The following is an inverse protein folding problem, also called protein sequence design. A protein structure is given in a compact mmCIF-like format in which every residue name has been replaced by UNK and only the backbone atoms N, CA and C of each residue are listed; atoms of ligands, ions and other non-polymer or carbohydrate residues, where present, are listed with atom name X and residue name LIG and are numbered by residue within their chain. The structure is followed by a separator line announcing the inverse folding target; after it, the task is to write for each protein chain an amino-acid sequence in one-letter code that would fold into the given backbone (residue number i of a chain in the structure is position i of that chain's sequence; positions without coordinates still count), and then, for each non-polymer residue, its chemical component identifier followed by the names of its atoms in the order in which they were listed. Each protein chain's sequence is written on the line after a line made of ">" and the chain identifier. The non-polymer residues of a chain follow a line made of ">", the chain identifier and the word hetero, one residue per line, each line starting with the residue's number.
data_IF_574971630677
#
_entry.id   IF_574971630677
#
_cell.length_a   1.000
_cell.length_b   1.000
_cell.length_c   1.000
_cell.angle_alpha   90.00
_cell.angle_beta   90.00
_cell.angle_gamma   90.00
#
_symmetry.space_group_name_H-M   'P 1'
#
loop_
_entity.id
_entity.type
_entity.pdbx_description
1 polymer ?
#
# COMPACT_ATOMS: atom_id res chain seq x y z
N UNK A 1 -4.10 -32.13 -5.15
CA UNK A 1 -2.84 -32.39 -5.05
C UNK A 1 -2.41 -31.41 -4.24
N UNK A 2 -1.84 -31.82 -2.94
CA UNK A 2 -1.31 -30.74 -1.59
C UNK A 2 0.05 -29.98 -2.38
N UNK A 3 -0.42 -28.64 -2.53
CA UNK A 3 0.57 -27.87 -2.88
C UNK A 3 1.24 -27.74 -1.47
N UNK A 4 2.82 -28.01 -1.73
CA UNK A 4 4.06 -28.20 -0.62
C UNK A 4 3.54 -26.78 -0.02
N UNK A 5 3.73 -26.52 1.38
CA UNK A 5 3.10 -25.58 1.97
C UNK A 5 4.74 -24.31 1.88
N UNK A 6 4.74 -24.18 0.84
CA UNK A 6 6.65 -22.94 0.71
C UNK A 6 5.04 -21.85 1.78
N UNK A 7 5.79 -21.43 2.72
CA UNK A 7 5.51 -20.43 3.58
C UNK A 7 5.36 -18.87 2.70
N UNK A 8 4.40 -18.26 2.32
CA UNK A 8 4.83 -16.63 2.05
C UNK A 8 6.03 -16.10 2.41
N UNK A 9 6.81 -16.23 2.48
CA UNK A 9 8.44 -15.29 2.59
C UNK A 9 7.61 -14.04 2.17
N UNK A 10 8.75 -12.86 2.75
CA UNK A 10 8.83 -11.26 2.31
C UNK A 10 9.32 -10.96 1.24
N UNK A 11 10.62 -11.96 0.85
CA UNK A 11 11.38 -11.95 -0.63
C UNK A 11 10.01 -12.51 -1.45
N UNK A 12 9.37 -13.42 -1.19
CA UNK A 12 8.32 -14.30 -2.68
C UNK A 12 7.36 -12.89 -2.49
N UNK A 13 6.38 -12.30 -1.49
CA UNK A 13 5.31 -11.22 -1.71
C UNK A 13 6.35 -10.21 -2.29
N UNK A 14 7.37 -9.86 -2.07
CA UNK A 14 7.92 -8.87 -3.07
C UNK A 14 8.45 -8.96 -4.57
N UNK A 15 8.42 -10.26 -4.23
CA UNK A 15 8.32 -11.03 -6.03
C UNK A 15 6.98 -10.59 -6.77
N UNK A 16 6.50 -11.03 -6.16
CA UNK A 16 5.10 -11.09 -6.52
C UNK A 16 4.32 -10.02 -7.30
N UNK A 17 4.79 -8.74 -5.76
CA UNK A 17 4.21 -7.22 -5.66
C UNK A 17 5.52 -6.37 -7.19
N UNK A 18 6.49 -6.99 -7.14
CA UNK A 18 7.52 -6.62 -8.23
C UNK A 18 6.93 -5.73 -9.95
N UNK A 19 5.61 -6.89 -10.19
CA UNK A 19 5.59 -6.95 -11.83
C UNK A 19 4.06 -5.94 -11.68
N UNK A 20 4.09 -5.16 -12.16
CA UNK A 20 2.88 -4.06 -12.56
C UNK A 20 1.61 -5.02 -12.95
N UNK A 21 1.52 -5.84 -13.86
CA UNK A 21 0.45 -6.92 -14.58
C UNK A 21 -0.29 -8.07 -12.84
N UNK A 22 1.09 -8.48 -12.29
CA UNK A 22 0.49 -9.45 -11.32
C UNK A 22 -0.11 -8.73 -10.38
N UNK A 23 0.14 -6.88 -9.98
CA UNK A 23 -0.39 -6.08 -9.27
C UNK A 23 -2.00 -6.09 -9.65
N UNK A 24 -1.68 -5.79 -11.31
CA UNK A 24 -3.06 -5.35 -11.81
C UNK A 24 -4.04 -6.06 -11.88
N UNK A 25 -3.97 -7.97 -11.88
CA UNK A 25 -4.23 -9.06 -11.85
C UNK A 25 -4.84 -9.14 -10.55
N UNK A 26 -4.18 -9.07 -9.58
CA UNK A 26 -5.09 -8.65 -8.10
C UNK A 26 -5.70 -7.82 -7.84
N UNK A 27 -5.54 -6.96 -7.89
CA UNK A 27 -6.97 -6.12 -8.01
C UNK A 27 -7.78 -6.31 -9.18
N UNK A 28 -7.72 -6.79 -9.82
CA UNK A 28 -9.16 -6.96 -10.65
C UNK A 28 -10.04 -7.91 -10.09
N UNK A 29 -9.18 -9.04 -9.87
CA UNK A 29 -9.80 -10.06 -9.01
C UNK A 29 -10.70 -10.24 -7.40
N UNK A 30 -9.39 -8.92 -6.83
CA UNK A 30 -10.20 -8.71 -5.68
C UNK A 30 -11.44 -7.51 -6.03
N UNK A 31 -11.62 -6.89 -7.18
CA UNK A 31 -12.53 -5.71 -7.17
C UNK A 31 -14.00 -6.82 -7.63
N UNK A 32 -13.96 -7.76 -8.56
CA UNK A 32 -15.04 -8.51 -8.97
C UNK A 32 -14.96 -9.42 -8.00
N UNK A 33 -14.44 -10.33 -6.70
CA UNK A 33 -14.85 -10.96 -6.16
C UNK A 33 -15.26 -12.38 -6.56
N UNK A 34 -15.18 -12.58 -7.90
CA UNK A 34 -15.60 -13.69 -7.88
C UNK A 34 -14.76 -14.23 -9.05
N UNK A 35 -15.21 -15.93 -9.84
CA UNK A 35 -13.78 -16.00 -10.76
C UNK A 35 -14.26 -15.77 -12.40
N UNK A 36 -12.86 -15.33 -12.82
CA UNK A 36 -13.08 -14.12 -14.31
C UNK A 36 -12.27 -15.25 -15.07
N UNK A 37 -12.79 -14.95 -16.21
CA UNK A 37 -11.93 -15.61 -17.70
C UNK A 37 -10.89 -14.93 -17.71
N UNK A 38 -9.70 -15.53 -17.91
CA UNK A 38 -8.02 -15.10 -18.60
C UNK A 38 -8.54 -14.32 -19.14
N UNK A 39 -9.44 -14.54 -20.48
CA UNK A 39 -9.54 -13.17 -21.13
C UNK A 39 -10.00 -11.73 -20.83
N UNK A 40 -11.12 -11.94 -20.27
CA UNK A 40 -11.82 -10.73 -20.00
C UNK A 40 -10.74 -9.86 -18.97
N UNK A 41 -10.15 -11.00 -17.56
CA UNK A 41 -8.87 -10.20 -17.23
C UNK A 41 -7.65 -9.61 -17.95
N UNK A 42 -7.48 -10.13 -18.91
CA UNK A 42 -6.56 -9.77 -19.68
C UNK A 42 -6.57 -8.39 -20.66
N UNK A 43 -8.24 -8.64 -20.93
CA UNK A 43 -8.63 -6.82 -21.24
C UNK A 43 -8.63 -5.71 -20.60
N UNK A 44 -8.79 -5.97 -19.31
CA UNK A 44 -9.01 -5.01 -18.15
C UNK A 44 -7.83 -4.63 -18.04
N UNK A 45 -6.47 -5.80 -17.74
CA UNK A 45 -5.05 -5.39 -17.45
C UNK A 45 -4.72 -4.76 -18.92
N UNK A 46 -5.08 -5.01 -20.30
CA UNK A 46 -4.49 -4.61 -21.41
C UNK A 46 -4.74 -2.87 -21.20
N UNK A 47 -6.22 -2.88 -21.09
CA UNK A 47 -6.56 -1.63 -21.07
C UNK A 47 -6.07 -0.61 -19.75
N UNK A 48 -5.71 -1.01 -18.62
CA UNK A 48 -4.84 -0.57 -17.83
C UNK A 48 -3.40 -0.06 -17.98
N UNK A 49 -2.81 -1.22 -18.98
CA UNK A 49 -1.41 -0.82 -19.48
C UNK A 49 -1.21 0.22 -20.55
N UNK A 50 -2.18 0.70 -21.31
CA UNK A 50 -2.45 1.27 -22.08
C UNK A 50 -3.03 2.69 -21.89
N UNK A 51 -3.50 2.76 -20.95
CA UNK A 51 -4.22 3.95 -19.94
C UNK A 51 -5.46 4.39 -21.28
N UNK A 52 -6.19 3.17 -21.90
CA UNK A 52 -7.60 3.19 -22.86
C UNK A 52 -8.31 2.16 -22.19
N UNK A 53 -9.91 2.84 -23.19
CA UNK A 53 -10.80 1.78 -22.51
C UNK A 53 -10.46 0.60 -23.21
N UNK A 54 -11.41 -0.64 -22.51
CA UNK A 54 -11.42 -1.63 -22.97
C UNK A 54 -11.60 -1.98 -24.72
N UNK A 55 -12.91 -1.55 -25.05
CA UNK A 55 -13.44 -1.10 -26.46
C UNK A 55 -12.09 -0.79 -27.80
N UNK A 56 -11.61 0.41 -27.30
CA UNK A 56 -10.49 0.99 -27.99
C UNK A 56 -9.43 0.16 -28.01
N UNK A 57 -8.80 -0.74 -27.90
CA UNK A 57 -7.53 -1.88 -27.71
C UNK A 57 -8.01 -2.40 -28.83
N UNK A 58 -6.51 -2.37 -30.18
CA UNK A 58 -6.33 -3.11 -31.05
C UNK A 58 -6.20 -4.80 -30.03
N UNK A 59 -6.32 -5.44 -31.32
CA UNK A 59 -6.28 -7.09 -31.44
C UNK A 59 -4.49 -7.18 -30.78
N UNK A 60 -3.58 -6.55 -31.36
CA UNK A 60 -2.24 -6.59 -30.74
C UNK A 60 -1.67 -6.56 -29.50
N UNK A 61 -2.67 -5.81 -28.81
CA UNK A 61 -2.48 -5.28 -27.23
C UNK A 61 -3.52 -6.52 -26.52
N UNK A 62 -4.63 -6.44 -26.83
CA UNK A 62 -4.88 -7.93 -26.09
C UNK A 62 -4.35 -9.24 -26.10
N UNK A 63 -3.87 -9.45 -27.23
CA UNK A 63 -3.12 -10.65 -27.45
C UNK A 63 -1.49 -10.79 -26.92
N UNK A 64 -0.96 -9.23 -27.08
CA UNK A 64 0.21 -9.12 -26.02
C UNK A 64 0.61 -9.30 -24.46
N UNK A 65 -0.72 -8.86 -24.36
CA UNK A 65 -1.02 -8.84 -22.60
C UNK A 65 -1.54 -10.54 -22.57
N UNK A 66 -2.70 -10.87 -23.00
CA UNK A 66 -3.22 -11.98 -23.09
C UNK A 66 -2.04 -13.19 -23.14
N UNK A 67 -1.34 -13.60 -23.76
CA UNK A 67 -0.37 -14.05 -23.74
C UNK A 67 0.75 -14.28 -22.69
N UNK A 68 1.10 -12.99 -22.46
CA UNK A 68 2.04 -12.60 -20.95
C UNK A 68 1.45 -12.91 -19.97
N UNK A 69 0.09 -13.03 -19.32
CA UNK A 69 -0.79 -13.26 -18.26
C UNK A 69 -0.60 -14.90 -18.51
N UNK A 70 -1.10 -15.46 -19.44
CA UNK A 70 -1.29 -17.05 -19.61
C UNK A 70 0.10 -17.68 -19.65
N UNK A 71 1.38 -17.16 -19.99
CA UNK A 71 2.59 -17.76 -20.27
C UNK A 71 3.46 -17.62 -18.51
N UNK A 72 3.31 -16.61 -18.43
CA UNK A 72 4.41 -15.84 -17.11
C UNK A 72 3.66 -15.47 -15.82
N UNK A 73 2.60 -14.91 -15.93
CA UNK A 73 2.11 -14.38 -14.53
C UNK A 73 0.86 -14.94 -13.84
N UNK A 74 -0.20 -15.44 -14.51
CA UNK A 74 -0.83 -16.48 -13.95
C UNK A 74 -0.39 -17.89 -13.01
N UNK A 75 0.92 -18.43 -14.24
CA UNK A 75 1.32 -19.51 -13.51
C UNK A 75 2.09 -19.43 -12.41
N UNK A 76 2.91 -17.96 -12.38
CA UNK A 76 3.45 -17.70 -11.19
C UNK A 76 2.45 -17.50 -10.02
N UNK A 77 1.71 -16.98 -10.25
CA UNK A 77 0.43 -16.77 -9.05
C UNK A 77 -0.10 -18.11 -8.67
N UNK A 78 -0.40 -19.12 -9.54
CA UNK A 78 -1.11 -20.09 -9.44
C UNK A 78 -0.10 -21.20 -8.80
N UNK A 79 1.04 -21.28 -9.03
CA UNK A 79 2.52 -21.86 -8.45
C UNK A 79 2.75 -21.25 -6.93
N UNK A 80 2.13 -19.97 -6.39
CA UNK A 80 2.71 -19.98 -5.26
C UNK A 80 1.43 -19.82 -4.56
N UNK A 81 -0.04 -20.49 -5.15
CA UNK A 81 -1.18 -20.13 -4.83
C UNK A 81 -2.33 -19.34 -3.97
N UNK A 82 -1.75 -18.20 -4.72
CA UNK A 82 -2.11 -16.91 -4.79
C UNK A 82 -4.08 -16.94 -5.20
N UNK A 83 -3.68 -17.55 -6.47
CA UNK A 83 -4.59 -17.80 -7.72
C UNK A 83 -5.02 -18.77 -7.54
N UNK A 84 -6.18 -19.66 -8.34
CA UNK A 84 -6.14 -20.80 -8.80
C UNK A 84 -6.86 -20.47 -10.06
N UNK A 85 -6.10 -21.33 -11.51
CA UNK A 85 -6.48 -21.11 -12.58
C UNK A 85 -6.78 -22.58 -12.86
N UNK A 86 -7.75 -22.84 -13.44
CA UNK A 86 -8.24 -23.72 -14.12
C UNK A 86 -8.55 -23.80 -15.94
N UNK A 87 -7.54 -24.35 -16.23
CA UNK A 87 -7.23 -24.36 -17.63
C UNK A 87 -8.43 -25.61 -18.18
N UNK A 88 -8.90 -26.04 -17.91
CA UNK A 88 -10.57 -26.35 -18.58
C UNK A 88 -11.45 -25.33 -18.81
N UNK A 89 -11.85 -24.54 -18.04
CA UNK A 89 -12.70 -23.60 -17.94
C UNK A 89 -12.18 -22.08 -18.04
N UNK A 90 -11.18 -22.14 -18.03
CA UNK A 90 -10.12 -20.71 -18.14
C UNK A 90 -10.58 -19.90 -17.22
N UNK A 91 -11.26 -20.07 -16.27
CA UNK A 91 -11.19 -18.95 -14.97
C UNK A 91 -10.07 -18.92 -13.98
N UNK A 92 -9.85 -18.08 -13.32
CA UNK A 92 -9.20 -17.50 -12.55
C UNK A 92 -9.32 -17.39 -11.52
N UNK A 93 -9.48 -17.57 -10.27
CA UNK A 93 -9.58 -17.17 -8.89
C UNK A 93 -8.56 -16.41 -7.94
N UNK A 94 -9.10 -15.60 -6.83
CA UNK A 94 -8.42 -15.75 -5.50
C UNK A 94 -8.64 -16.86 -4.70
N UNK A 95 -7.50 -17.09 -3.97
CA UNK A 95 -7.42 -18.42 -2.69
C UNK A 95 -7.08 -17.67 -1.82
N UNK A 96 -7.58 -18.31 -0.44
CA UNK A 96 -7.73 -17.30 0.55
C UNK A 96 -6.23 -16.59 1.08
N UNK A 97 -5.30 -17.54 0.31
CA UNK A 97 -3.89 -17.32 0.35
C UNK A 97 -3.63 -15.88 0.40
N UNK A 98 -4.59 -14.88 -0.45
CA UNK A 98 -4.27 -13.67 -0.65
C UNK A 98 -3.99 -12.90 0.38
N UNK A 99 -4.75 -12.85 1.69
CA UNK A 99 -5.11 -12.44 2.75
C UNK A 99 -3.74 -12.51 3.37
N UNK A 100 -3.30 -13.36 3.39
CA UNK A 100 -1.72 -13.51 3.87
C UNK A 100 -0.78 -12.11 3.44
N UNK A 101 -1.08 -11.86 2.10
CA UNK A 101 -0.21 -11.02 1.37
C UNK A 101 -0.51 -9.37 1.90
N UNK A 102 -1.50 -9.14 2.62
CA UNK A 102 -2.18 -8.20 3.31
C UNK A 102 -1.45 -8.12 4.63
N UNK A 103 -1.09 -9.10 5.42
CA UNK A 103 -0.49 -9.60 6.30
C UNK A 103 0.72 -9.19 6.29
N UNK A 104 1.71 -9.30 5.22
CA UNK A 104 2.67 -9.42 4.98
C UNK A 104 3.16 -7.23 4.98
N UNK A 105 1.79 -6.88 3.94
CA UNK A 105 2.12 -5.55 3.47
C UNK A 105 1.85 -4.57 5.13
N UNK A 106 0.95 -5.07 6.00
CA UNK A 106 0.90 -4.58 6.77
C UNK A 106 1.76 -4.75 8.28
N UNK A 107 2.62 -5.96 8.38
CA UNK A 107 3.80 -5.94 8.98
C UNK A 107 4.51 -5.14 8.95
N UNK A 108 4.65 -5.08 7.16
CA UNK A 108 6.13 -4.42 7.08
C UNK A 108 5.81 -2.73 7.33
N UNK A 109 5.11 -2.74 7.56
CA UNK A 109 4.25 -0.90 8.05
C UNK A 109 4.00 -0.80 9.62
N UNK A 110 5.00 -1.17 10.43
CA UNK A 110 4.76 -0.58 11.62
C UNK A 110 4.52 1.00 11.62
N UNK A 111 3.05 1.74 11.46
CA UNK A 111 3.48 3.15 11.42
C UNK A 111 4.43 3.78 13.22
N UNK A 112 4.83 4.63 13.04
CA UNK A 112 5.48 4.85 13.82
C UNK A 112 4.32 5.69 14.79
N UNK A 113 4.27 5.20 16.29
CA UNK A 113 3.21 5.50 17.14
C UNK A 113 3.65 7.29 17.16
N UNK A 114 2.90 7.88 16.31
CA UNK A 114 2.83 9.34 16.21
C UNK A 114 2.10 10.00 17.39
N UNK A 115 0.91 8.81 17.95
CA UNK A 115 0.08 9.57 18.98
C UNK A 115 0.65 9.77 19.83
N UNK A 116 1.62 8.26 20.70
CA UNK A 116 2.84 8.51 21.52
C UNK A 116 3.42 9.87 21.51
N UNK A 117 4.46 9.96 20.28
CA UNK A 117 5.01 11.22 20.01
C UNK A 117 4.35 12.12 20.47
N UNK A 118 3.25 12.82 20.05
CA UNK A 118 2.52 13.81 20.57
C UNK A 118 2.29 14.09 21.51
N UNK A 119 1.49 12.40 22.24
CA UNK A 119 1.36 12.82 23.92
C UNK A 119 2.68 13.34 24.62
N UNK A 120 3.50 12.56 24.31
CA UNK A 120 4.99 13.08 24.79
C UNK A 120 5.47 14.61 24.86
N UNK A 121 5.25 15.05 23.36
CA UNK A 121 5.45 16.54 23.18
C UNK A 121 4.63 17.39 23.83
N UNK A 122 3.71 17.08 23.72
CA UNK A 122 2.35 17.79 24.90
C UNK A 122 2.79 17.42 26.34
N UNK A 123 3.35 16.05 27.22
CA UNK A 123 3.60 16.63 28.20
C UNK A 123 4.79 17.44 29.04
N UNK A 124 5.87 17.18 28.02
CA UNK A 124 6.87 18.09 27.62
C UNK A 124 6.89 19.41 28.00
N UNK A 125 6.14 19.88 26.80
CA UNK A 125 5.49 21.29 26.74
C UNK A 125 5.01 21.84 27.71
N UNK A 126 3.44 20.98 28.08
CA UNK A 126 2.98 21.45 29.46
C UNK A 126 4.03 21.23 30.81
N UNK A 127 4.53 20.25 31.33
CA UNK A 127 5.74 20.58 32.34
C UNK A 127 6.78 21.69 32.16
N UNK A 128 7.47 22.30 30.97
CA UNK A 128 8.35 23.57 30.80
C UNK A 128 7.28 24.79 30.87
N UNK A 129 6.36 24.80 30.54
CA UNK A 129 5.07 26.07 30.35
C UNK A 129 4.62 26.02 32.37
N UNK A 130 4.53 25.34 32.99
CA UNK A 130 4.31 25.01 34.31
C UNK A 130 5.22 25.69 34.75
N UNK A 131 6.48 25.39 34.94
CA UNK A 131 7.75 25.46 35.67
C UNK A 131 8.11 27.04 35.84
N UNK A 132 7.99 27.63 33.65
CA UNK A 132 7.78 28.92 33.40
C UNK A 132 6.90 29.65 34.71
N UNK A 133 6.04 29.39 34.36
CA UNK A 133 4.67 30.23 35.39
C UNK A 133 5.10 30.04 36.86
N UNK A 134 4.79 29.03 37.56
CA UNK A 134 6.03 28.57 38.83
C UNK A 134 7.29 29.62 39.20
N UNK A 135 8.09 30.05 38.05
CA UNK A 135 9.62 30.96 38.68
C UNK A 135 10.33 29.90 38.88
N UNK A 136 10.30 28.80 38.64
CA UNK A 136 11.33 27.73 39.52
C UNK A 136 12.62 27.68 38.55
N UNK A 137 13.65 28.13 39.41
CA UNK A 137 15.08 28.19 38.79
C UNK A 137 15.11 29.07 37.64
N UNK A 138 16.15 28.84 36.87
CA UNK A 138 16.44 29.29 35.34
C UNK A 138 15.16 29.37 34.47
N UNK A 139 14.23 28.70 35.03
CA UNK A 139 12.51 29.11 33.84
C UNK A 139 12.02 30.55 34.54
N UNK A 140 12.10 30.85 35.67
CA UNK A 140 11.46 32.17 36.17
C UNK A 140 11.98 33.27 35.22
N UNK A 141 13.19 33.27 34.56
CA UNK A 141 14.08 34.26 34.08
C UNK A 141 13.45 34.54 32.48
N UNK A 142 12.71 33.17 31.77
CA UNK A 142 12.58 33.47 30.33
C UNK A 142 11.28 33.81 30.42
N UNK A 143 11.20 34.34 29.39
CA UNK A 143 9.25 35.46 28.90
C UNK A 143 8.70 34.03 28.42
N UNK A 144 7.63 33.98 28.93
CA UNK A 144 6.77 33.04 28.50
C UNK A 144 6.37 32.90 27.04
N UNK A 145 6.38 34.04 26.57
CA UNK A 145 6.47 34.49 25.07
C UNK A 145 7.30 33.56 24.09
N UNK A 146 8.84 33.50 25.11
CA UNK A 146 9.81 32.57 23.84
C UNK A 146 9.35 31.26 24.23
N UNK A 147 8.97 30.70 25.15
CA UNK A 147 9.05 29.53 25.30
C UNK A 147 7.59 29.09 24.53
N UNK A 148 6.67 29.72 24.60
CA UNK A 148 5.57 29.48 23.70
C UNK A 148 6.03 29.30 22.21
N UNK A 149 6.78 30.13 21.63
CA UNK A 149 7.00 30.33 20.55
C UNK A 149 7.93 29.27 19.76
N UNK A 150 9.05 28.55 20.90
CA UNK A 150 9.52 27.57 20.72
C UNK A 150 8.84 25.69 20.47
N UNK A 151 8.14 26.10 21.64
CA UNK A 151 6.63 24.96 21.38
C UNK A 151 6.30 24.96 19.96
N UNK A 152 5.71 25.92 19.88
CA UNK A 152 5.08 26.42 18.47
C UNK A 152 5.68 25.80 16.97
N UNK A 153 7.24 26.13 16.86
CA UNK A 153 7.82 26.24 16.03
C UNK A 153 8.10 24.89 16.35
N UNK A 154 8.26 24.16 17.60
CA UNK A 154 8.56 22.64 17.57
C UNK A 154 7.42 21.37 16.55
N UNK A 155 5.99 22.46 17.28
CA UNK A 155 4.84 21.41 16.86
C UNK A 155 5.40 21.73 15.58
N UNK A 156 4.97 22.87 14.68
CA UNK A 156 4.76 22.79 13.15
C UNK A 156 6.10 21.85 12.79
N UNK A 157 7.70 22.36 13.22
CA UNK A 157 8.51 21.10 12.26
C UNK A 157 8.33 19.46 12.35
N UNK A 158 7.51 18.90 13.64
CA UNK A 158 6.86 18.07 13.48
C UNK A 158 5.27 17.41 12.64
N UNK A 159 4.61 18.37 12.84
CA UNK A 159 3.38 18.45 12.11
C UNK A 159 4.06 17.90 10.71
N UNK A 160 5.16 19.29 10.32
CA UNK A 160 5.46 18.93 8.31
C UNK A 160 6.16 17.61 8.44
N UNK A 161 7.19 17.29 9.27
CA UNK A 161 7.70 15.91 9.30
C UNK A 161 6.65 14.69 8.82
N UNK A 162 5.25 14.48 9.76
CA UNK A 162 4.82 13.76 9.83
C UNK A 162 3.67 13.93 8.08
N UNK A 163 3.89 14.95 7.73
CA UNK A 163 2.96 14.98 6.60
C UNK A 163 3.94 15.07 5.41
N UNK A 164 4.98 15.21 5.23
CA UNK A 164 5.89 14.79 4.62
C UNK A 164 6.29 13.00 4.28
N UNK A 165 6.05 12.83 5.59
CA UNK A 165 6.37 11.10 5.53
C UNK A 165 5.06 10.12 5.19
N UNK A 166 4.11 11.07 5.73
CA UNK A 166 3.01 10.03 4.91
C UNK A 166 2.26 10.40 3.64
N UNK A 167 3.01 11.68 3.01
CA UNK A 167 2.96 11.74 1.64
C UNK A 167 3.81 10.78 0.65
N UNK A 168 4.94 10.51 1.67
CA UNK A 168 5.98 9.63 0.56
C UNK A 168 5.28 8.36 0.87
N UNK A 169 5.05 7.96 1.86
CA UNK A 169 4.18 6.45 2.04
C UNK A 169 2.87 6.30 1.20
N UNK A 170 2.24 7.60 0.62
CA UNK A 170 1.02 7.74 -0.42
C UNK A 170 1.61 7.34 -1.66
N UNK A 171 2.67 7.34 -2.24
CA UNK A 171 3.57 7.51 -3.60
C UNK A 171 3.71 6.00 -3.74
N UNK A 172 3.82 4.81 -2.67
CA UNK A 172 4.03 3.57 -3.11
C UNK A 172 3.03 2.75 -3.27
N UNK A 173 1.42 3.11 -3.25
CA UNK A 173 0.59 2.76 -3.92
C UNK A 173 0.06 3.34 -5.43
N UNK A 174 0.57 3.00 -6.38
CA UNK A 174 0.31 3.75 -8.02
C UNK A 174 -0.69 4.44 -7.72
N UNK A 175 -0.68 5.70 -8.23
CA UNK A 175 -2.03 6.81 -8.17
C UNK A 175 -2.55 6.30 -9.48
N UNK A 176 -2.19 5.49 -10.21
CA UNK A 176 -3.48 5.17 -11.26
C UNK A 176 -4.39 3.91 -10.94
N UNK A 177 -4.21 3.59 -9.34
CA UNK A 177 -5.53 2.53 -9.19
C UNK A 177 -6.44 3.75 -8.27
N UNK A 178 -6.19 5.07 -7.62
CA UNK A 178 -6.67 5.26 -6.67
C UNK A 178 -7.71 6.54 -7.46
N UNK A 179 -7.58 6.86 -9.09
CA UNK A 179 -8.22 8.18 -9.37
C UNK A 179 -9.48 7.76 -10.21
N UNK A 180 -9.98 6.33 -10.26
CA UNK A 180 -11.03 5.82 -11.13
C UNK A 180 -11.79 4.97 -10.33
N UNK A 181 -11.99 5.33 -8.81
CA UNK A 181 -13.18 5.21 -7.78
C UNK A 181 -14.00 5.96 -7.75
N UNK A 182 -14.70 7.29 -8.67
CA UNK A 182 -15.63 7.65 -8.68
C UNK A 182 -16.41 8.10 -9.38
#
# INVERSE_FOLDING_TARGET
>A
MAYDQEELTQDLVFDILSSPRRRYVLYYLRTVGEPVALNDLAEQVAAWENETEVDELSDQERKRVYVSLYQTHIPKLDSVGIVEYDQQSGMVELTDRVHRIDDYLTETSEPIPWQGFYMGLAAVSGVLLLLVWLGVGPFGQVPALVVGVIITAGLAISASAHYLYWRSQRKQVPQELSDRGG
#
